data_IF_909716734149
#
_entry.id   IF_909716734149
#
_cell.length_a   1.000
_cell.length_b   1.000
_cell.length_c   1.000
_cell.angle_alpha   90.00
_cell.angle_beta   90.00
_cell.angle_gamma   90.00
#
_symmetry.space_group_name_H-M   'P 1'
#
loop_
_entity.id
_entity.type
_entity.pdbx_description
1 polymer ?
#
# COMPACT_ATOMS: atom_id res chain seq x y z
N UNK A 1 10.84 22.50 -9.72
CA UNK A 1 11.60 21.58 -10.69
C UNK A 1 12.79 20.88 -10.03
N UNK A 2 13.88 21.28 -9.87
CA UNK A 2 14.67 20.27 -9.14
C UNK A 2 14.40 19.67 -7.79
N UNK A 3 13.76 20.38 -6.94
CA UNK A 3 13.43 20.05 -5.23
C UNK A 3 12.68 18.04 -5.47
N UNK A 4 11.85 18.33 -6.56
CA UNK A 4 10.85 17.00 -6.58
C UNK A 4 11.74 15.86 -7.50
N UNK A 5 13.06 16.11 -8.12
CA UNK A 5 13.71 15.59 -8.89
C UNK A 5 14.54 14.94 -7.43
N UNK A 6 15.23 16.00 -6.51
CA UNK A 6 15.95 15.10 -5.91
C UNK A 6 15.20 14.33 -4.32
N UNK A 7 13.99 14.86 -4.16
CA UNK A 7 13.09 13.65 -3.28
C UNK A 7 13.15 12.57 -4.36
N UNK A 8 12.70 12.37 -5.44
CA UNK A 8 12.61 11.21 -6.13
C UNK A 8 13.60 10.41 -6.47
N UNK A 9 14.86 10.78 -6.21
CA UNK A 9 16.03 9.87 -6.26
C UNK A 9 16.69 9.59 -4.70
N UNK A 10 16.26 10.56 -4.15
CA UNK A 10 15.77 9.97 -2.10
C UNK A 10 14.95 9.05 -2.16
N UNK A 11 14.00 8.80 -2.48
CA UNK A 11 13.13 7.66 -2.05
C UNK A 11 13.44 6.67 -2.73
N UNK A 12 14.07 6.94 -4.24
CA UNK A 12 14.78 5.80 -5.15
C UNK A 12 15.87 4.69 -4.20
N UNK A 13 16.69 5.91 -3.51
CA UNK A 13 17.89 5.61 -3.28
C UNK A 13 17.50 4.68 -1.81
N UNK A 14 16.62 5.18 -1.03
CA UNK A 14 16.16 5.11 0.34
C UNK A 14 15.35 3.79 0.23
N UNK A 15 14.49 3.36 -0.77
CA UNK A 15 13.61 1.96 -1.23
C UNK A 15 14.51 0.75 -1.58
N UNK A 16 15.71 1.51 -2.70
CA UNK A 16 17.10 0.54 -2.97
C UNK A 16 17.81 0.19 -1.44
N UNK A 17 17.73 1.06 -0.01
CA UNK A 17 18.81 1.16 0.47
C UNK A 17 18.07 0.06 1.62
N UNK A 18 16.64 -0.30 1.81
CA UNK A 18 15.81 -1.05 2.21
C UNK A 18 16.33 -2.12 2.71
N UNK A 19 17.73 -3.43 3.67
CA UNK A 19 18.17 -4.04 3.83
C UNK A 19 17.24 -5.45 3.03
N UNK A 20 16.12 -5.49 3.56
CA UNK A 20 15.25 -6.85 3.13
C UNK A 20 15.06 -6.59 1.74
N UNK A 21 14.58 -5.50 1.51
CA UNK A 21 14.25 -5.22 -0.40
C UNK A 21 15.67 -5.96 -0.76
N UNK A 22 16.81 -5.67 -0.40
CA UNK A 22 17.81 -6.02 -1.26
C UNK A 22 18.38 -7.75 -0.88
N UNK A 23 17.86 -8.26 0.16
CA UNK A 23 18.00 -9.30 0.62
C UNK A 23 17.04 -10.29 -0.42
N UNK A 24 15.60 -9.90 -0.55
CA UNK A 24 14.32 -10.51 -1.23
C UNK A 24 14.98 -10.56 -3.11
N UNK A 25 15.47 -9.55 -3.22
CA UNK A 25 15.76 -9.32 -4.55
C UNK A 25 16.94 -9.81 -4.82
N UNK A 26 18.25 -10.10 -3.95
CA UNK A 26 19.27 -11.35 -4.34
C UNK A 26 19.12 -12.86 -4.33
N UNK A 27 17.83 -12.97 -3.56
CA UNK A 27 16.93 -14.83 -3.88
C UNK A 27 15.90 -14.71 -4.45
N UNK A 28 15.85 -14.14 -5.51
CA UNK A 28 14.81 -14.08 -6.40
C UNK A 28 13.49 -14.45 -5.83
N UNK A 29 13.18 -13.99 -4.79
CA UNK A 29 11.49 -13.88 -4.56
C UNK A 29 10.73 -12.87 -4.94
N UNK A 30 9.54 -13.91 -5.34
CA UNK A 30 8.30 -13.01 -6.21
C UNK A 30 7.82 -11.57 -5.50
N UNK A 31 8.13 -11.26 -3.88
CA UNK A 31 7.52 -10.66 -3.44
C UNK A 31 8.60 -8.61 -3.89
N UNK A 32 9.47 -9.09 -4.21
CA UNK A 32 10.49 -7.64 -5.06
C UNK A 32 9.83 -7.56 -6.11
N UNK A 33 9.35 -8.61 -7.27
CA UNK A 33 8.60 -8.00 -8.00
C UNK A 33 7.10 -7.62 -8.58
N UNK A 34 6.10 -8.02 -7.17
CA UNK A 34 5.09 -7.50 -6.53
C UNK A 34 5.41 -6.28 -5.86
N UNK A 35 6.33 -6.17 -5.30
CA UNK A 35 6.41 -4.47 -4.50
C UNK A 35 7.06 -3.28 -5.99
N UNK A 36 7.37 -3.73 -6.71
CA UNK A 36 7.87 -3.05 -8.19
C UNK A 36 6.33 -2.67 -8.76
N UNK A 37 5.83 -3.62 -8.87
CA UNK A 37 4.44 -3.40 -9.44
C UNK A 37 3.46 -2.61 -8.79
N UNK A 38 3.35 -3.13 -7.63
CA UNK A 38 2.79 -2.03 -6.89
C UNK A 38 3.18 -1.22 -6.55
N UNK A 39 4.49 -0.08 -6.42
CA UNK A 39 4.89 1.27 -6.65
C UNK A 39 4.74 1.06 -8.27
N UNK A 40 4.86 0.77 -8.67
CA UNK A 40 4.33 1.24 -10.75
C UNK A 40 3.38 1.20 -10.67
N UNK A 41 2.11 0.59 -10.53
CA UNK A 41 0.54 0.70 -10.55
C UNK A 41 0.22 2.53 -9.34
N UNK A 42 0.92 2.38 -8.30
CA UNK A 42 0.46 3.39 -7.53
C UNK A 42 1.42 4.78 -8.23
N UNK A 43 2.30 5.19 -8.62
CA UNK A 43 2.48 6.32 -9.21
C UNK A 43 1.94 6.33 -10.49
N UNK A 44 1.66 5.65 -11.65
CA UNK A 44 0.64 5.89 -12.63
C UNK A 44 -0.67 5.92 -12.35
N UNK A 45 -1.42 5.24 -10.96
CA UNK A 45 -2.95 5.72 -10.66
C UNK A 45 -2.56 6.95 -10.22
N UNK A 46 -1.80 7.68 -9.28
CA UNK A 46 -1.40 9.37 -8.88
C UNK A 46 -1.12 9.92 -10.24
N UNK A 47 -0.73 9.67 -11.18
CA UNK A 47 -0.80 10.27 -12.28
C UNK A 47 -1.84 10.29 -13.37
N UNK A 48 -2.51 9.80 -13.64
CA UNK A 48 -4.08 9.13 -13.99
C UNK A 48 -5.04 10.39 -13.03
N UNK A 49 -5.05 10.48 -12.06
CA UNK A 49 -6.01 11.31 -10.70
C UNK A 49 -5.62 12.59 -11.14
N UNK A 50 -4.20 12.85 -11.18
CA UNK A 50 -3.89 14.38 -11.37
C UNK A 50 -4.06 14.96 -12.76
N UNK A 51 -3.54 14.35 -13.21
CA UNK A 51 -3.57 14.91 -15.10
C UNK A 51 -4.32 14.26 -15.82
N UNK A 52 -5.10 12.98 -15.53
CA UNK A 52 -6.02 12.67 -16.84
C UNK A 52 -5.14 11.72 -17.83
N UNK A 53 -3.88 11.72 -17.66
CA UNK A 53 -3.55 11.03 -18.75
C UNK A 53 -3.89 9.46 -19.35
N UNK A 54 -4.21 9.82 -20.37
CA UNK A 54 -5.43 8.09 -20.63
C UNK A 54 -3.34 6.74 -20.72
N UNK A 55 -2.58 6.93 -21.24
CA UNK A 55 -0.99 6.23 -20.35
C UNK A 55 -0.58 5.93 -19.59
N UNK A 56 -1.19 6.67 -18.36
CA UNK A 56 -0.83 6.50 -17.11
C UNK A 56 -2.33 5.97 -16.60
N UNK A 57 -2.97 5.82 -16.75
CA UNK A 57 -4.30 4.67 -16.59
C UNK A 57 -3.51 3.26 -17.14
N UNK A 58 -3.68 3.14 -18.65
CA UNK A 58 -3.28 1.81 -19.30
C UNK A 58 -2.12 1.14 -18.57
N UNK A 59 -1.04 2.04 -17.97
CA UNK A 59 0.14 1.17 -17.42
C UNK A 59 0.09 0.91 -16.26
N UNK A 60 -0.97 2.02 -15.28
CA UNK A 60 -1.78 1.75 -13.99
C UNK A 60 -2.75 0.16 -13.77
N UNK A 61 -3.75 -0.09 -15.17
CA UNK A 61 -4.22 -1.24 -15.11
C UNK A 61 -3.33 -2.35 -15.74
N UNK A 62 -2.14 -2.51 -16.52
CA UNK A 62 -1.24 -3.75 -16.71
C UNK A 62 -0.79 -4.16 -15.61
N UNK A 63 -0.32 -3.01 -15.02
CA UNK A 63 0.32 -3.12 -13.93
C UNK A 63 -0.41 -3.82 -12.26
N UNK A 64 -1.69 -3.23 -12.08
CA UNK A 64 -3.00 -4.15 -11.42
C UNK A 64 -2.58 -5.43 -12.38
N UNK A 65 -3.33 -5.75 -12.99
CA UNK A 65 -3.36 -7.24 -13.92
C UNK A 65 -2.05 -8.04 -13.64
N UNK A 66 -1.08 -7.58 -13.46
CA UNK A 66 0.04 -8.48 -13.67
C UNK A 66 0.52 -8.75 -12.07
N UNK A 67 -0.13 -7.98 -11.35
CA UNK A 67 0.07 -8.29 -9.15
C UNK A 67 -0.53 -9.76 -9.16
N UNK A 68 -2.12 -10.10 -9.46
CA UNK A 68 -2.31 -11.24 -9.18
C UNK A 68 -1.84 -12.55 -9.80
N UNK A 69 -1.05 -12.21 -10.95
CA UNK A 69 -0.10 -12.81 -11.67
C UNK A 69 1.23 -13.41 -10.75
N UNK A 70 1.61 -12.50 -10.33
CA UNK A 70 3.09 -12.55 -9.86
C UNK A 70 2.75 -13.43 -8.43
N UNK A 71 1.98 -12.81 -7.48
CA UNK A 71 1.46 -13.70 -6.76
C UNK A 71 -0.15 -13.88 -6.26
N UNK A 72 -0.91 -14.34 -5.02
CA UNK A 72 -2.09 -14.33 -4.89
C UNK A 72 -2.16 -13.27 -4.08
N UNK A 73 -1.05 -12.72 -3.24
CA UNK A 73 -1.35 -11.87 -2.36
C UNK A 73 -1.64 -10.83 -3.09
N UNK A 74 -1.14 -10.61 -4.28
CA UNK A 74 -1.16 -9.57 -5.32
C UNK A 74 -2.57 -8.73 -5.59
N UNK A 75 -3.30 -9.50 -5.79
CA UNK A 75 -5.09 -9.22 -5.95
C UNK A 75 -5.51 -8.30 -4.31
N UNK A 76 -4.99 -8.54 -3.16
CA UNK A 76 -5.02 -8.05 -2.44
C UNK A 76 -4.61 -6.70 -2.49
N UNK A 77 -3.22 -6.22 -2.53
CA UNK A 77 -2.60 -4.69 -3.16
C UNK A 77 -3.12 -4.30 -3.81
N UNK A 78 -4.05 -4.69 -5.53
CA UNK A 78 -4.53 -4.17 -5.73
C UNK A 78 -5.80 -3.43 -5.49
N UNK A 79 -6.15 -4.49 -5.13
CA UNK A 79 -8.05 -4.36 -4.35
C UNK A 79 -7.52 -3.02 -3.39
N UNK A 80 -6.60 -3.25 -2.54
CA UNK A 80 -6.91 -2.01 -1.25
C UNK A 80 -5.86 -0.51 -2.04
N UNK A 81 -5.26 -0.64 -2.97
CA UNK A 81 -5.24 0.55 -3.76
C UNK A 81 -5.90 1.24 -4.51
N UNK A 82 -7.00 0.27 -5.06
CA UNK A 82 -7.78 0.68 -5.87
C UNK A 82 -9.09 1.04 -4.80
N UNK A 83 -9.37 0.27 -3.79
CA UNK A 83 -10.34 1.40 -2.85
C UNK A 83 -9.81 2.70 -2.06
N UNK A 84 -8.66 2.65 -1.86
CA UNK A 84 -8.14 3.83 -1.14
C UNK A 84 -8.23 5.12 -2.87
N UNK A 85 -8.09 4.66 -3.82
CA UNK A 85 -8.63 5.60 -4.88
C UNK A 85 -9.79 6.30 -4.61
N UNK A 86 -11.02 5.24 -4.49
CA UNK A 86 -12.47 5.47 -4.58
C UNK A 86 -12.73 6.86 -3.31
N UNK A 87 -11.93 6.08 -2.31
CA UNK A 87 -12.16 6.57 -1.01
C UNK A 87 -11.61 8.42 -1.14
N UNK A 88 -10.22 8.36 -1.82
CA UNK A 88 -9.63 9.88 -1.85
C UNK A 88 -9.90 10.88 -2.83
N UNK A 89 -10.53 9.71 -3.89
CA UNK A 89 -11.73 10.55 -5.20
C UNK A 89 -12.54 10.46 -5.14
N UNK A 90 -13.76 10.24 -4.12
CA UNK A 90 -14.94 10.29 -4.21
C UNK A 90 -15.48 10.73 -5.51
N UNK A 91 -17.12 9.90 -6.01
CA UNK A 91 -17.70 10.58 -7.59
C UNK A 91 -17.94 12.11 -7.32
N UNK A 92 -18.17 12.85 -6.07
CA UNK A 92 -18.51 14.14 -6.02
C UNK A 92 -17.53 15.19 -6.80
N UNK A 93 -15.40 13.91 -6.60
CA UNK A 93 -14.10 14.65 -6.72
C UNK A 93 -14.20 14.65 -8.18
N UNK A 94 -15.20 13.58 -9.10
CA UNK A 94 -15.03 13.22 -10.13
C UNK A 94 -15.31 11.94 -10.84
N UNK A 95 -14.90 11.38 -11.61
CA UNK A 95 -15.21 10.03 -12.25
C UNK A 95 -13.50 9.28 -11.77
N UNK A 96 -12.55 9.81 -12.26
CA UNK A 96 -11.29 9.19 -12.69
C UNK A 96 -11.21 8.02 -11.27
N UNK A 97 -11.42 8.29 -10.37
CA UNK A 97 -10.78 7.14 -9.34
C UNK A 97 -11.79 6.06 -9.33
N UNK A 98 -13.22 5.87 -9.89
CA UNK A 98 -14.32 4.89 -9.98
C UNK A 98 -13.74 4.51 -11.69
N UNK A 99 -13.30 5.32 -12.30
CA UNK A 99 -12.35 3.96 -13.82
C UNK A 99 -11.65 3.95 -13.52
N UNK A 100 -10.45 4.32 -12.47
CA UNK A 100 -9.77 3.56 -12.45
C UNK A 100 -9.87 2.12 -11.37
N UNK A 101 -10.86 1.95 -10.66
CA UNK A 101 -11.17 0.89 -9.59
C UNK A 101 -11.71 -0.22 -10.31
N UNK A 102 -12.79 0.55 -11.58
CA UNK A 102 -13.40 -0.55 -12.85
C UNK A 102 -12.75 -0.99 -13.32
N UNK A 103 -12.03 -0.28 -14.03
CA UNK A 103 -11.28 -0.82 -15.30
C UNK A 103 -9.83 -1.61 -14.42
N UNK A 104 -9.28 -1.54 -13.42
CA UNK A 104 -7.78 -1.91 -12.77
C UNK A 104 -8.51 -3.11 -12.08
N UNK A 105 -9.80 -2.98 -11.23
CA UNK A 105 -10.05 -4.22 -11.08
C UNK A 105 -10.67 -5.40 -12.07
N UNK A 106 -11.38 -4.71 -12.73
CA UNK A 106 -11.82 -5.83 -13.73
C UNK A 106 -10.46 -6.45 -14.49
N UNK A 107 -9.53 -5.92 -14.52
CA UNK A 107 -8.18 -6.27 -15.18
C UNK A 107 -7.32 -7.49 -14.36
N UNK A 108 -7.68 -6.89 -12.93
CA UNK A 108 -6.90 -7.73 -11.91
C UNK A 108 -7.86 -8.79 -11.82
N UNK A 109 -8.98 -8.72 -11.76
CA UNK A 109 -9.76 -9.90 -11.51
C UNK A 109 -9.81 -10.78 -12.75
N UNK A 110 -10.27 -10.38 -13.78
CA UNK A 110 -9.54 -11.35 -15.41
C UNK A 110 -8.40 -12.24 -15.20
N UNK A 111 -6.81 -11.66 -14.66
CA UNK A 111 -6.34 -12.12 -14.89
C UNK A 111 -6.02 -13.53 -13.37
N UNK A 112 -6.64 -12.97 -12.23
CA UNK A 112 -6.81 -13.68 -11.16
C UNK A 112 -7.91 -14.83 -11.34
N UNK A 113 -8.96 -14.39 -11.87
CA UNK A 113 -9.72 -16.08 -12.70
C UNK A 113 -9.06 -16.74 -13.40
N UNK A 114 -8.56 -16.73 -13.98
CA UNK A 114 -7.92 -16.93 -15.54
C UNK A 114 -6.75 -18.24 -14.60
N UNK A 115 -5.93 -17.13 -13.98
CA UNK A 115 -4.82 -18.87 -13.01
C UNK A 115 -5.73 -19.31 -12.18
N UNK A 116 -6.59 -19.07 -11.53
CA UNK A 116 -7.67 -19.54 -10.62
C UNK A 116 -7.97 -21.07 -11.62
N UNK A 117 -8.54 -20.90 -12.63
CA UNK A 117 -8.70 -21.97 -13.40
C UNK A 117 -7.86 -23.19 -14.01
N UNK A 118 -6.71 -22.49 -14.24
CA UNK A 118 -5.75 -22.70 -14.58
C UNK A 118 -5.00 -24.20 -13.17
N UNK A 119 -5.11 -23.43 -12.01
CA UNK A 119 -5.22 -23.99 -10.96
C UNK A 119 -6.48 -25.17 -10.12
N UNK A 120 -7.57 -25.10 -10.74
CA UNK A 120 -8.53 -25.68 -10.18
C UNK A 120 -8.66 -27.09 -9.74
N UNK A 121 -7.66 -27.63 -10.46
CA UNK A 121 -7.30 -29.34 -10.23
C UNK A 121 -6.40 -29.33 -8.84
N UNK A 122 -5.59 -28.31 -8.46
CA UNK A 122 -4.81 -28.35 -7.37
C UNK A 122 -5.14 -28.78 -6.18
N UNK A 123 -4.90 -29.72 -5.17
CA UNK A 123 -5.29 -29.65 -3.78
C UNK A 123 -5.01 -28.50 -3.08
N UNK A 124 -5.87 -27.54 -2.47
CA UNK A 124 -5.89 -26.47 -1.61
C UNK A 124 -4.65 -27.01 -0.28
N UNK A 125 -4.17 -25.94 -0.70
CA UNK A 125 -3.10 -25.07 0.47
C UNK A 125 -2.93 -24.92 1.80
N UNK A 126 -4.06 -25.77 2.75
CA UNK A 126 -4.51 -25.85 3.67
C UNK A 126 -3.76 -25.13 4.88
N UNK A 127 -3.06 -23.62 4.57
CA UNK A 127 -2.52 -23.03 5.08
C UNK A 127 -3.45 -22.24 6.35
N UNK A 128 -5.11 -22.28 5.73
CA UNK A 128 -6.15 -21.46 6.58
C UNK A 128 -7.25 -22.41 6.67
N UNK A 129 -7.52 -21.82 7.36
CA UNK A 129 -9.07 -22.14 8.01
C UNK A 129 -10.37 -21.80 7.46
N UNK A 130 -11.00 -22.26 7.74
CA UNK A 130 -12.56 -21.56 6.43
C UNK A 130 -12.56 -20.22 7.45
N UNK A 131 -13.18 -19.14 6.62
CA UNK A 131 -13.09 -18.08 6.64
C UNK A 131 -14.86 -17.79 7.40
N UNK A 132 -15.12 -18.14 8.50
CA UNK A 132 -16.31 -18.08 9.30
C UNK A 132 -16.55 -17.30 10.52
N UNK A 133 -17.27 -16.99 11.43
CA UNK A 133 -17.50 -16.43 12.28
C UNK A 133 -16.97 -17.26 13.21
N UNK A 134 -17.69 -18.34 13.47
CA UNK A 134 -17.08 -19.47 14.59
C UNK A 134 -15.51 -19.41 14.61
N UNK A 135 -14.84 -19.49 13.70
CA UNK A 135 -13.37 -19.37 13.39
C UNK A 135 -12.89 -18.17 13.94
N UNK A 136 -13.33 -16.82 13.16
CA UNK A 136 -12.64 -15.68 14.08
C UNK A 136 -13.09 -15.58 15.25
N UNK A 137 -14.12 -15.97 16.16
CA UNK A 137 -14.22 -16.10 17.59
C UNK A 137 -13.61 -16.92 18.23
N UNK A 138 -13.31 -18.32 17.76
CA UNK A 138 -12.62 -19.02 18.50
C UNK A 138 -10.87 -18.81 18.40
N UNK A 139 -10.59 -17.76 17.38
CA UNK A 139 -9.17 -17.21 17.51
C UNK A 139 -8.86 -15.40 17.56
N UNK A 140 -10.01 -14.96 18.35
CA UNK A 140 -10.07 -13.75 18.91
C UNK A 140 -8.78 -13.53 20.18
N UNK A 141 -8.13 -14.20 20.78
CA UNK A 141 -7.19 -14.67 21.66
C UNK A 141 -5.72 -14.39 20.82
N UNK A 142 -5.52 -14.97 19.74
CA UNK A 142 -4.54 -14.41 18.78
C UNK A 142 -4.17 -13.35 18.56
N UNK A 143 -5.34 -12.14 18.73
CA UNK A 143 -5.10 -10.77 18.61
C UNK A 143 -3.49 -10.47 18.92
N UNK A 144 -2.99 -10.98 20.05
CA UNK A 144 -2.16 -9.58 20.95
C UNK A 144 -1.16 -10.65 20.79
N UNK A 145 -0.99 -11.67 20.39
CA UNK A 145 0.58 -12.32 19.73
C UNK A 145 0.88 -11.75 18.50
N UNK A 146 -0.18 -11.65 17.32
CA UNK A 146 -0.19 -11.27 16.18
C UNK A 146 0.40 -9.83 16.40
N UNK A 147 -0.16 -9.23 16.67
CA UNK A 147 -0.23 -7.74 17.37
C UNK A 147 1.30 -7.50 17.57
N UNK A 148 1.77 -7.98 18.78
CA UNK A 148 3.21 -8.24 19.25
C UNK A 148 3.99 -8.47 18.16
N UNK A 149 4.29 -9.35 17.57
CA UNK A 149 5.11 -9.96 16.10
C UNK A 149 5.09 -9.02 14.99
N UNK A 150 4.03 -8.64 15.11
CA UNK A 150 3.88 -7.44 13.47
C UNK A 150 4.59 -6.20 13.71
N UNK A 151 4.27 -5.71 15.14
CA UNK A 151 4.71 -4.71 15.57
C UNK A 151 6.34 -5.03 15.83
N UNK A 152 7.09 -5.63 16.26
CA UNK A 152 8.41 -6.12 16.64
C UNK A 152 9.44 -6.19 15.26
N UNK A 153 8.55 -7.04 14.25
CA UNK A 153 8.86 -6.58 12.37
C UNK A 153 9.15 -5.33 12.12
N UNK A 154 7.74 -4.91 12.15
CA UNK A 154 7.32 -3.20 11.27
C UNK A 154 8.92 -2.44 12.43
N UNK A 155 9.32 -2.60 13.57
CA UNK A 155 10.17 -1.90 14.36
C UNK A 155 11.76 -2.28 13.76
N UNK A 156 11.66 -3.23 12.82
CA UNK A 156 13.54 -4.10 12.91
C UNK A 156 13.66 -3.17 11.97
N UNK A 157 15.61 -2.98 12.82
CA UNK A 157 16.11 -2.49 11.57
C UNK A 157 16.38 -3.17 9.91
N UNK A 158 16.01 -4.34 10.23
CA UNK A 158 15.64 -4.82 8.22
C UNK A 158 15.12 -4.03 7.24
N UNK A 159 14.37 -3.01 7.98
CA UNK A 159 13.81 -2.24 7.32
C UNK A 159 14.04 -0.58 7.52
N UNK A 160 14.90 -0.83 7.48
CA UNK A 160 15.67 0.77 7.39
C UNK A 160 14.83 2.04 8.42
N UNK A 161 14.37 1.46 9.59
CA UNK A 161 13.35 2.39 10.45
C UNK A 161 12.37 2.88 9.22
N UNK A 162 11.97 2.76 7.89
CA UNK A 162 10.96 2.92 7.10
C UNK A 162 9.69 3.24 8.35
N UNK A 163 9.23 2.07 8.69
CA UNK A 163 7.61 2.49 8.89
C UNK A 163 7.61 2.78 10.36
N UNK A 164 8.86 3.30 11.32
CA UNK A 164 8.47 3.97 12.26
C UNK A 164 8.61 5.48 12.07
N UNK A 165 10.18 5.48 11.09
CA UNK A 165 9.29 7.06 10.08
C UNK A 165 8.00 7.73 9.75
N UNK A 166 7.57 6.63 9.00
CA UNK A 166 5.83 6.31 8.22
C UNK A 166 5.08 7.11 9.89
N UNK A 167 4.93 6.10 10.63
CA UNK A 167 4.01 6.23 11.46
C UNK A 167 4.29 8.17 12.13
N UNK A 168 5.48 8.49 12.62
CA UNK A 168 5.62 9.89 12.96
C UNK A 168 5.19 10.53 11.83
N UNK A 169 5.41 10.49 10.91
CA UNK A 169 5.40 11.60 9.42
C UNK A 169 3.77 11.75 9.45
N UNK A 170 2.94 10.27 9.73
CA UNK A 170 1.62 10.33 10.23
C UNK A 170 0.66 10.77 11.15
N UNK A 171 1.79 10.74 12.06
CA UNK A 171 1.21 11.29 13.47
C UNK A 171 1.36 12.95 12.98
N UNK A 172 2.45 13.59 12.69
CA UNK A 172 2.75 14.55 12.12
C UNK A 172 1.52 15.31 11.48
N UNK A 173 1.29 14.66 10.05
CA UNK A 173 0.04 14.97 9.91
C UNK A 173 -0.91 14.93 10.53
N UNK A 174 -1.74 13.86 11.59
CA UNK A 174 -2.53 13.99 11.66
C UNK A 174 -3.08 15.35 13.13
N UNK A 175 -1.24 16.00 13.40
CA UNK A 175 -1.47 16.93 14.23
C UNK A 175 -1.28 18.30 13.79
N UNK A 176 -2.08 18.30 12.31
CA UNK A 176 -1.76 19.64 11.74
C UNK A 176 -3.43 20.31 12.22
N UNK A 177 -3.39 21.25 12.22
CA UNK A 177 -4.82 22.03 12.20
C UNK A 177 -5.96 21.58 11.26
N UNK A 178 -7.26 21.39 11.59
CA UNK A 178 -8.32 21.04 10.86
C UNK A 178 -8.08 21.13 9.25
N UNK A 179 -8.31 22.70 8.44
CA UNK A 179 -7.62 23.18 7.47
C UNK A 179 -6.68 22.44 6.56
N UNK A 180 -5.59 22.42 6.92
CA UNK A 180 -4.38 21.78 7.08
C UNK A 180 -4.42 20.27 6.47
N UNK A 181 -4.84 19.53 7.67
CA UNK A 181 -5.27 17.96 7.14
C UNK A 181 -6.23 18.15 6.62
N UNK A 182 -7.68 18.46 6.18
CA UNK A 182 -8.35 18.37 5.27
C UNK A 182 -7.37 18.86 3.86
N UNK A 183 -6.59 19.26 3.42
CA UNK A 183 -5.75 19.50 2.61
C UNK A 183 -4.59 18.25 2.50
N UNK A 184 -4.17 18.26 3.40
CA UNK A 184 -3.33 17.10 3.57
C UNK A 184 -3.93 15.52 2.82
N UNK A 185 -5.02 15.58 3.55
CA UNK A 185 -5.61 14.13 2.75
C UNK A 185 -6.18 14.19 1.43
N UNK A 186 -6.35 15.33 0.83
CA UNK A 186 -7.21 15.99 -0.15
C UNK A 186 -6.21 15.43 -1.54
N UNK A 187 -5.03 15.26 -1.37
CA UNK A 187 -3.74 15.11 -1.98
C UNK A 187 -3.94 13.24 -2.70
N UNK A 188 -3.96 13.32 -3.77
CA UNK A 188 -4.04 11.79 -4.17
C UNK A 188 -3.34 11.05 -4.10
N UNK A 189 -1.69 11.65 -3.30
CA UNK A 189 -0.45 10.81 -2.62
C UNK A 189 -1.25 10.15 -1.56
N UNK A 190 -2.21 10.66 -1.12
CA UNK A 190 -2.60 9.92 0.47
C UNK A 190 -3.33 8.49 -0.27
N UNK A 191 -3.19 7.99 -1.45
CA UNK A 191 -3.72 6.51 -1.56
C UNK A 191 -2.62 5.74 -0.99
N UNK A 192 -1.34 6.38 -1.15
CA UNK A 192 0.20 5.19 -0.42
C UNK A 192 -0.09 4.67 0.76
N UNK A 193 -0.05 6.26 1.65
CA UNK A 193 -0.03 5.12 3.20
C UNK A 193 -1.41 4.76 3.62
N UNK A 194 -2.88 5.21 2.82
CA UNK A 194 -4.14 4.69 2.99
C UNK A 194 -3.96 2.84 2.66
N UNK A 195 -3.52 2.61 1.54
CA UNK A 195 -3.77 1.81 0.80
C UNK A 195 -2.67 0.63 1.57
N UNK A 196 -1.07 1.11 2.40
CA UNK A 196 -0.14 0.49 3.08
C UNK A 196 -0.84 0.20 4.36
N UNK A 197 -1.38 0.93 4.80
CA UNK A 197 -2.20 0.45 6.22
C UNK A 197 -3.07 -0.27 5.76
N UNK A 198 -4.05 -0.28 4.83
CA UNK A 198 -5.58 -1.56 5.29
C UNK A 198 -4.31 -2.60 4.12
N UNK A 199 -3.75 -2.74 3.51
CA UNK A 199 -2.59 -3.94 3.26
C UNK A 199 -2.81 -4.99 4.71
N UNK A 200 -1.41 -4.04 5.36
CA UNK A 200 -1.31 -4.64 6.42
C UNK A 200 -1.50 -4.59 7.31
N UNK A 201 -2.86 -4.44 7.68
CA UNK A 201 -3.74 -4.74 8.75
C UNK A 201 -4.56 -5.83 8.51
N UNK A 202 -5.13 -5.79 6.96
CA UNK A 202 -5.39 -7.32 6.49
C UNK A 202 -4.90 -8.29 6.25
N UNK A 203 -3.62 -8.16 5.99
CA UNK A 203 -2.55 -9.70 5.63
C UNK A 203 -2.05 -9.35 7.35
N UNK A 204 -1.99 -9.00 8.73
CA UNK A 204 -2.51 -9.67 9.96
C UNK A 204 -3.20 -9.97 10.62
N UNK A 205 -4.47 -9.88 10.00
CA UNK A 205 -6.22 -10.23 10.36
C UNK A 205 -6.41 -11.45 9.95
N UNK A 206 -5.46 -11.80 8.32
CA UNK A 206 -5.66 -12.92 7.91
C UNK A 206 -4.88 -14.71 8.99
N UNK A 207 -4.25 -13.93 9.52
CA UNK A 207 -2.94 -15.22 10.89
C UNK A 207 -4.43 -15.14 11.89
N UNK A 208 -5.63 -14.54 12.15
CA UNK A 208 -6.43 -15.29 13.09
C UNK A 208 -7.06 -16.67 12.46
N UNK A 209 -6.84 -16.81 10.89
CA UNK A 209 -7.29 -18.36 10.58
C UNK A 209 -6.38 -18.76 10.01
N UNK A 210 -5.36 -18.87 10.43
CA UNK A 210 -4.26 -19.33 10.34
C UNK A 210 -4.25 -21.32 10.74
N UNK A 211 -3.75 -22.12 10.20
CA UNK A 211 -4.04 -23.65 10.62
C UNK A 211 -2.74 -24.19 11.14
N UNK A 212 -1.93 -23.36 11.35
CA UNK A 212 -0.63 -23.79 11.87
C UNK A 212 -0.71 -24.04 13.11
N UNK A 213 0.54 -25.23 13.83
CA UNK A 213 0.83 -25.13 15.01
C UNK A 213 1.98 -25.34 15.28
N UNK A 214 2.85 -24.43 15.84
CA UNK A 214 2.17 -23.15 16.24
C UNK A 214 1.82 -22.11 15.55
N UNK A 215 0.53 -21.18 15.77
CA UNK A 215 0.69 -20.09 14.55
C UNK A 215 1.33 -19.17 14.49
N UNK A 216 2.30 -18.95 15.50
CA UNK A 216 3.17 -17.76 15.31
C UNK A 216 4.27 -18.26 14.67
N UNK A 217 4.61 -18.91 14.23
CA UNK A 217 5.37 -19.46 13.39
C UNK A 217 5.15 -19.15 11.78
N UNK A 218 4.00 -18.79 11.88
CA UNK A 218 3.48 -18.73 10.55
C UNK A 218 3.49 -16.89 10.10
N UNK A 219 3.03 -16.15 11.28
CA UNK A 219 3.55 -15.11 11.10
C UNK A 219 4.85 -14.39 11.21
N UNK A 220 6.15 -15.09 12.16
CA UNK A 220 7.37 -14.65 12.13
C UNK A 220 7.76 -15.04 10.31
N UNK A 221 7.79 -16.28 9.33
CA UNK A 221 8.13 -16.88 8.47
C UNK A 221 7.41 -15.51 7.53
N UNK A 222 6.41 -15.32 7.48
CA UNK A 222 6.12 -14.46 5.86
C UNK A 222 5.38 -13.01 6.44
N UNK A 223 5.29 -12.71 7.82
CA UNK A 223 4.75 -11.60 7.92
C UNK A 223 6.05 -10.23 7.41
N UNK A 224 7.14 -10.16 7.49
CA UNK A 224 8.96 -10.16 6.64
C UNK A 224 8.47 -9.55 5.62
N UNK A 225 7.88 -10.69 4.74
CA UNK A 225 7.99 -11.13 3.27
C UNK A 225 6.28 -10.07 2.57
N UNK A 226 5.69 -9.85 3.23
CA UNK A 226 4.09 -9.21 3.22
C UNK A 226 4.50 -7.87 3.05
N UNK A 227 5.22 -7.38 4.22
CA UNK A 227 5.44 -5.72 4.48
C UNK A 227 6.47 -5.76 3.72
N UNK A 228 7.45 -5.91 3.01
CA UNK A 228 8.29 -5.47 1.74
C UNK A 228 7.79 -5.26 0.66
N UNK A 229 6.15 -5.93 0.54
CA UNK A 229 5.49 -5.86 -1.12
C UNK A 229 4.76 -4.14 -1.22
N UNK A 230 4.46 -3.68 -0.27
CA UNK A 230 4.63 -2.40 0.15
C UNK A 230 5.20 -1.03 1.14
N UNK A 231 6.48 -1.94 1.28
CA UNK A 231 7.36 -1.22 2.02
C UNK A 231 7.71 0.44 0.76
N UNK A 232 7.87 0.28 -0.44
CA UNK A 232 8.00 1.13 -1.31
C UNK A 232 7.01 1.88 -1.53
N UNK A 233 5.60 1.89 -0.83
CA UNK A 233 4.69 2.69 -0.93
C UNK A 233 4.23 3.61 -0.06
N UNK A 234 5.09 3.45 1.08
CA UNK A 234 5.07 4.07 2.48
C UNK A 234 6.43 4.96 1.91
N UNK A 235 8.06 4.68 1.78
CA UNK A 235 9.13 5.29 0.92
C UNK A 235 8.66 6.90 0.34
N UNK A 236 7.57 6.13 -0.66
CA UNK A 236 7.31 6.91 -1.67
C UNK A 236 6.26 8.23 -0.89
N UNK A 237 5.26 7.92 -0.66
CA UNK A 237 4.72 8.98 0.50
C UNK A 237 5.80 9.43 1.27
N UNK A 238 6.56 9.49 2.44
CA UNK A 238 7.15 9.71 2.98
C UNK A 238 8.11 11.32 1.69
N UNK A 239 8.39 10.44 0.77
CA UNK A 239 9.10 11.65 -0.08
C UNK A 239 8.12 12.53 -0.86
N UNK A 240 7.04 12.19 -1.30
CA UNK A 240 6.01 13.22 -1.04
C UNK A 240 5.22 14.47 0.14
N UNK A 241 5.54 13.68 0.77
CA UNK A 241 5.11 14.30 2.16
C UNK A 241 6.46 15.31 2.28
N UNK A 242 7.71 15.17 2.64
CA UNK A 242 8.82 15.95 2.71
C UNK A 242 8.64 16.67 1.44
N UNK A 243 8.59 16.87 0.30
CA UNK A 243 8.63 17.48 -1.08
C UNK A 243 7.69 19.14 -0.65
N UNK A 244 6.42 18.67 0.09
CA UNK A 244 5.62 19.44 0.11
C UNK A 244 5.50 20.14 1.33
N UNK A 245 6.80 20.46 1.95
CA UNK A 245 6.49 21.23 3.39
C UNK A 245 5.00 21.77 3.66
N UNK A 246 4.26 21.73 4.52
CA UNK A 246 3.07 21.73 4.51
C UNK A 246 3.55 23.39 4.76
N UNK A 247 2.85 24.09 3.44
CA UNK A 247 2.52 25.52 3.37
C UNK A 247 3.36 26.75 4.05
N UNK A 248 4.12 26.34 3.93
CA UNK A 248 5.05 27.94 4.03
C UNK A 248 4.35 28.79 3.42
N UNK A 249 3.86 29.39 4.05
CA UNK A 249 2.75 31.11 3.69
C UNK A 249 1.44 30.59 3.58
N UNK A 250 0.66 30.35 4.40
CA UNK A 250 -0.40 30.81 4.82
C UNK A 250 -0.51 32.53 5.21
N UNK A 251 1.31 32.99 5.15
CA UNK A 251 1.38 34.45 5.33
C UNK A 251 1.83 34.94 3.82
N UNK A 252 1.15 35.65 3.23
CA UNK A 252 1.26 36.41 2.15
C UNK A 252 0.18 36.61 1.27
N UNK A 253 -0.54 37.65 1.84
CA UNK A 253 -1.07 38.64 0.81
C UNK A 253 -3.01 37.85 -0.09
N UNK A 254 -3.84 38.19 0.46
CA UNK A 254 -5.16 38.43 -0.01
C UNK A 254 -5.38 39.79 0.72
N UNK A 255 -4.94 40.73 0.28
CA UNK A 255 -5.78 41.82 1.02
C UNK A 255 -7.54 41.94 1.12
N UNK A 256 -7.55 42.49 2.42
CA UNK A 256 -9.24 43.10 2.51
C UNK A 256 -9.97 43.32 1.54
N UNK A 257 -11.18 43.02 1.35
CA UNK A 257 -12.56 44.04 0.42
C UNK A 257 -11.87 45.52 0.99
N UNK A 258 -11.98 46.58 0.60
CA UNK A 258 -11.69 47.85 0.37
C UNK A 258 -12.50 48.42 -0.46
N UNK A 259 -13.68 48.76 -0.97
CA UNK A 259 -13.89 49.62 -2.52
C UNK A 259 -15.27 49.20 -3.02
#
# INVERSE_FOLDING_TARGET
RSRGRVWALLAGAAAASIPWLVTLSGLAYVDGALAALALAAAVMLIAWLDDGQPGALLLAIVAFALMPWAKEDGLVIALVLLLAAVVICPPWRGRRGWVAALAGGCAALVVAAGWKLVTAGSPPAGAFLPLTAATLQANLGRITTIWQIVRENLMSIDFALIWPVALIFGLCTLALPAVQLRAAWRTNASILPLATALYLCLMAAIYLFSSFQPYYQHVLSSYFRLASQVAPLAVLWIAYTGSFPFVTTAQASIPRRGG
#
